data_IF_761607084823
#
_entry.id   IF_761607084823
#
_cell.length_a   1.000
_cell.length_b   1.000
_cell.length_c   1.000
_cell.angle_alpha   90.00
_cell.angle_beta   90.00
_cell.angle_gamma   90.00
#
_symmetry.space_group_name_H-M   'P 1'
#
loop_
_entity.id
_entity.type
_entity.pdbx_description
1 polymer ?
#
# COMPACT_ATOMS: atom_id res chain seq x y z
N UNK A 1 4.53 -11.14 6.23
CA UNK A 1 3.67 -10.95 5.29
C UNK A 1 2.98 -9.52 5.37
N UNK A 2 2.60 -9.03 4.47
CA UNK A 2 1.52 -7.81 4.67
C UNK A 2 0.39 -8.19 5.29
N UNK A 3 -0.19 -7.21 6.02
CA UNK A 3 -1.54 -7.93 6.52
C UNK A 3 -2.49 -7.60 5.38
N UNK A 4 -4.01 -8.59 5.78
CA UNK A 4 -4.93 -8.28 4.14
C UNK A 4 -5.15 -7.02 4.42
N UNK A 5 -5.37 -5.72 3.29
CA UNK A 5 -6.49 -5.16 3.34
C UNK A 5 -7.57 -4.66 4.22
N UNK A 6 -8.16 -5.88 3.82
CA UNK A 6 -9.45 -5.90 4.68
C UNK A 6 -9.55 -6.24 6.48
N UNK A 7 -8.48 -6.43 6.69
CA UNK A 7 -8.21 -6.53 7.96
C UNK A 7 -7.55 -4.81 8.62
N UNK A 8 -7.41 -3.86 7.63
CA UNK A 8 -6.93 -2.58 8.21
C UNK A 8 -7.78 -1.48 7.64
N UNK A 9 -8.31 -0.37 9.01
CA UNK A 9 -9.67 0.48 9.00
C UNK A 9 -9.29 1.56 7.97
N UNK A 10 -7.84 1.97 7.31
CA UNK A 10 -7.93 2.53 6.37
C UNK A 10 -6.51 2.10 5.24
N UNK A 11 -7.75 2.12 4.34
CA UNK A 11 -7.74 1.69 2.73
C UNK A 11 -7.51 3.03 1.66
N UNK A 12 -6.77 2.99 1.06
CA UNK A 12 -7.43 4.33 -0.56
C UNK A 12 -7.41 3.23 -1.52
N UNK A 13 -8.48 3.84 -2.53
CA UNK A 13 -8.28 3.43 -3.85
C UNK A 13 -7.63 4.34 -4.73
N UNK A 14 -6.40 3.65 -5.21
CA UNK A 14 -5.41 4.58 -6.07
C UNK A 14 -5.66 4.39 -7.90
N UNK A 15 -5.62 5.62 -8.35
CA UNK A 15 -5.62 5.34 -9.58
C UNK A 15 -5.25 6.39 -10.74
N UNK A 16 -4.03 5.80 -11.34
CA UNK A 16 -2.91 5.87 -12.26
C UNK A 16 -3.38 6.26 -13.63
N UNK A 17 -3.77 7.34 -14.37
CA UNK A 17 -3.76 7.26 -15.94
C UNK A 17 -2.41 7.13 -16.20
N UNK A 18 -2.46 6.16 -17.43
CA UNK A 18 -1.42 6.13 -18.46
C UNK A 18 -1.61 7.23 -19.40
N UNK A 19 -0.27 8.42 -19.14
CA UNK A 19 -0.76 9.36 -20.72
C UNK A 19 -0.44 9.01 -21.68
N UNK A 20 -1.47 9.58 -22.50
CA UNK A 20 -1.77 9.33 -23.81
C UNK A 20 -2.38 8.08 -24.41
N UNK A 21 -2.74 7.15 -23.49
CA UNK A 21 -4.10 5.95 -23.57
C UNK A 21 -5.39 6.40 -22.66
N UNK A 22 -5.98 5.02 -23.09
CA UNK A 22 -7.22 5.12 -22.53
C UNK A 22 -7.37 4.18 -21.33
N UNK A 23 -5.62 3.75 -20.74
CA UNK A 23 -5.96 3.27 -19.86
C UNK A 23 -5.61 3.85 -18.30
N UNK A 24 -6.62 3.38 -17.33
CA UNK A 24 -6.18 3.81 -15.82
C UNK A 24 -6.25 2.52 -14.76
N UNK A 25 -5.10 2.70 -14.53
CA UNK A 25 -4.29 1.53 -13.10
C UNK A 25 -5.43 1.91 -12.21
N UNK A 26 -5.77 0.65 -11.74
CA UNK A 26 -6.37 0.80 -10.44
C UNK A 26 -5.88 -0.15 -8.89
N UNK A 27 -5.80 0.74 -8.27
CA UNK A 27 -4.90 -0.13 -7.06
C UNK A 27 -5.49 -0.22 -5.82
N UNK A 28 -5.44 -0.97 -4.80
CA UNK A 28 -6.03 -0.91 -3.29
C UNK A 28 -4.81 -0.46 -2.86
N UNK A 29 -4.49 0.61 -1.66
CA UNK A 29 -3.05 0.62 -1.21
C UNK A 29 -3.70 0.98 0.86
N UNK A 30 -3.61 0.47 1.38
CA UNK A 30 -3.51 0.17 2.76
C UNK A 30 -2.24 0.55 3.70
N UNK A 31 -2.02 0.84 4.84
CA UNK A 31 -1.21 1.19 5.78
C UNK A 31 -0.90 0.71 7.17
N UNK A 32 -0.49 0.32 7.76
CA UNK A 32 -0.41 -0.46 9.38
C UNK A 32 0.76 0.27 9.90
N UNK A 33 0.76 0.26 11.37
CA UNK A 33 1.96 0.38 12.02
C UNK A 33 2.53 -1.06 12.76
N UNK A 34 3.67 -1.25 12.59
CA UNK A 34 4.33 -2.53 13.27
C UNK A 34 5.38 -1.98 14.23
N UNK A 35 5.79 -2.56 15.25
CA UNK A 35 6.87 -2.79 15.96
C UNK A 35 8.44 -2.97 15.70
N UNK A 36 9.14 -2.77 15.39
CA UNK A 36 10.40 -3.18 14.57
C UNK A 36 10.96 -4.45 15.52
N UNK A 37 11.57 -4.80 14.70
CA UNK A 37 11.75 -6.55 15.64
C UNK A 37 13.11 -6.36 16.10
N UNK A 38 13.52 -7.13 17.08
CA UNK A 38 14.84 -7.33 17.65
C UNK A 38 15.81 -6.90 16.97
N UNK A 39 15.95 -7.89 15.50
CA UNK A 39 16.61 -7.57 14.64
C UNK A 39 17.23 -6.18 14.10
N UNK A 40 16.09 -5.25 14.21
CA UNK A 40 15.99 -3.77 13.15
C UNK A 40 17.17 -2.95 13.72
N UNK A 41 17.76 -2.11 12.99
CA UNK A 41 19.07 -1.32 13.84
C UNK A 41 18.65 -0.35 14.30
N UNK A 42 19.36 -0.30 15.28
CA UNK A 42 19.03 0.68 16.94
C UNK A 42 18.66 2.28 16.17
N UNK A 43 18.66 3.10 15.15
CA UNK A 43 18.80 4.32 14.42
C UNK A 43 17.52 4.29 14.31
N UNK A 44 16.55 2.96 13.76
CA UNK A 44 14.81 3.27 13.78
C UNK A 44 13.96 3.38 14.55
N UNK A 45 13.07 3.82 14.78
CA UNK A 45 12.29 4.14 15.82
C UNK A 45 11.65 2.79 16.46
N UNK A 46 11.00 3.00 17.54
CA UNK A 46 10.44 1.42 17.64
C UNK A 46 8.93 1.01 16.94
N UNK A 47 8.38 1.97 16.32
CA UNK A 47 6.98 1.84 15.74
C UNK A 47 7.42 2.23 14.35
N UNK A 48 7.15 1.29 13.23
CA UNK A 48 7.41 2.05 11.65
C UNK A 48 5.96 1.56 11.34
N UNK A 49 5.80 3.14 10.20
CA UNK A 49 4.23 2.84 9.21
C UNK A 49 5.08 2.21 8.23
N UNK A 50 4.38 1.19 7.64
CA UNK A 50 4.34 0.40 6.83
C UNK A 50 3.08 0.65 5.76
N UNK A 51 3.27 0.36 4.13
CA UNK A 51 2.32 0.52 2.90
C UNK A 51 2.53 -0.93 2.01
N UNK A 52 1.21 -1.30 1.82
CA UNK A 52 1.57 -2.35 0.61
C UNK A 52 0.30 -1.70 -0.21
N UNK A 53 0.38 -2.34 -1.56
CA UNK A 53 -0.79 -2.14 -2.75
C UNK A 53 -0.86 -3.48 -3.49
N UNK A 54 -2.29 -3.56 -4.01
CA UNK A 54 -2.56 -4.32 -4.70
C UNK A 54 -3.36 -4.23 -6.12
N UNK A 55 -3.09 -4.49 -7.39
CA UNK A 55 -3.72 -4.31 -8.40
C UNK A 55 -4.65 -4.75 -8.72
N UNK A 56 -5.90 -4.20 -8.97
CA UNK A 56 -6.97 -4.75 -8.79
C UNK A 56 -7.18 -4.81 -10.29
N UNK A 57 -6.80 -4.00 -11.34
CA UNK A 57 -6.78 -4.12 -12.88
C UNK A 57 -6.55 -3.06 -13.13
N UNK A 58 -7.06 -2.48 -14.83
CA UNK A 58 -6.74 -1.69 -15.77
C UNK A 58 -8.22 -1.45 -16.31
N UNK A 59 -8.94 -0.07 -15.98
CA UNK A 59 -9.92 0.36 -16.82
C UNK A 59 -9.58 0.99 -18.29
N UNK A 60 -10.31 1.22 -18.68
CA UNK A 60 -10.24 1.80 -20.16
C UNK A 60 -11.32 3.00 -20.55
N UNK A 61 -10.59 4.15 -20.75
CA UNK A 61 -11.72 5.41 -20.57
C UNK A 61 -11.35 5.91 -21.53
#
# INVERSE_FOLDING_TARGET
>A
PAPSPDDIDGKATLRLRERGTDRVHVYEGWAWTEEKGDDDPEWMDDYVTRANVSKQGIEHR
#
